data_IF_691457414956
#
_entry.id   IF_691457414956
#
_cell.length_a   1.000
_cell.length_b   1.000
_cell.length_c   1.000
_cell.angle_alpha   90.00
_cell.angle_beta   90.00
_cell.angle_gamma   90.00
#
_symmetry.space_group_name_H-M   'P 1'
#
loop_
_entity.id
_entity.type
_entity.pdbx_description
1 polymer ?
#
# COMPACT_ATOMS: atom_id res chain seq x y z
N UNK A 1 0.06 2.74 29.99
CA UNK A 1 -0.77 3.15 30.25
C UNK A 1 -1.50 1.61 30.49
N UNK A 2 -2.81 1.76 29.35
CA UNK A 2 -3.76 1.46 29.29
C UNK A 2 -3.16 -0.58 29.84
N UNK A 3 -2.23 -0.79 29.98
CA UNK A 3 -1.71 -2.14 30.74
C UNK A 3 -1.51 -2.40 32.41
N UNK A 4 -0.74 -0.75 32.79
CA UNK A 4 -1.22 -0.29 34.21
C UNK A 4 -2.78 -0.54 34.90
N UNK A 5 -3.52 -0.08 34.19
CA UNK A 5 -4.75 0.55 34.31
C UNK A 5 -6.17 -0.43 34.53
N UNK A 6 -5.99 -1.98 34.05
CA UNK A 6 -6.84 -2.78 33.96
C UNK A 6 -7.76 -3.10 35.08
N UNK A 7 -7.11 -2.45 36.29
CA UNK A 7 -8.58 -2.81 37.34
C UNK A 7 -9.24 -1.07 37.90
N UNK A 8 -9.19 -0.39 36.36
CA UNK A 8 -10.30 0.89 36.94
C UNK A 8 -11.04 0.86 35.24
N UNK A 9 -11.83 0.81 35.38
CA UNK A 9 -13.35 1.10 34.28
C UNK A 9 -13.01 3.08 34.13
N UNK A 10 -13.16 3.51 35.13
CA UNK A 10 -13.44 5.01 34.49
C UNK A 10 -12.19 5.77 34.04
N UNK A 11 -10.70 4.98 34.48
CA UNK A 11 -9.42 5.06 33.58
C UNK A 11 -8.92 4.58 32.56
N UNK A 12 -9.84 3.39 32.43
CA UNK A 12 -9.75 2.75 30.77
C UNK A 12 -10.72 3.61 30.31
N UNK A 13 -11.90 3.82 30.20
CA UNK A 13 -12.75 5.14 29.91
C UNK A 13 -11.71 6.44 29.17
N UNK A 14 -10.84 6.79 30.22
CA UNK A 14 -10.53 7.95 29.73
C UNK A 14 -9.17 8.08 28.70
N UNK A 15 -8.51 6.54 29.29
CA UNK A 15 -7.41 6.11 28.09
C UNK A 15 -8.20 6.09 26.77
N UNK A 16 -9.93 5.42 26.47
CA UNK A 16 -9.96 5.20 25.27
C UNK A 16 -10.08 6.86 24.54
N UNK A 17 -11.00 7.40 25.29
CA UNK A 17 -11.48 8.94 24.63
C UNK A 17 -10.16 9.55 24.18
N UNK A 18 -8.84 9.70 25.07
CA UNK A 18 -7.60 10.39 24.45
C UNK A 18 -7.48 9.28 23.56
N UNK A 19 -6.97 7.96 23.33
CA UNK A 19 -6.34 7.83 22.16
C UNK A 19 -7.80 7.64 21.06
N UNK A 20 -8.99 7.62 20.85
CA UNK A 20 -9.85 8.81 20.47
C UNK A 20 -9.40 10.27 19.36
N UNK A 21 -9.18 10.89 20.37
CA UNK A 21 -9.55 12.37 20.26
C UNK A 21 -7.61 12.36 19.60
N UNK A 22 -6.55 11.41 20.15
CA UNK A 22 -5.36 11.44 19.43
C UNK A 22 -5.17 10.64 17.57
N UNK A 23 -5.96 10.21 17.26
CA UNK A 23 -6.18 9.43 16.44
C UNK A 23 -6.34 10.62 15.14
N UNK A 24 -8.04 10.79 15.99
CA UNK A 24 -8.77 12.39 15.13
C UNK A 24 -7.77 13.72 14.69
N UNK A 25 -6.97 13.99 16.02
CA UNK A 25 -6.02 14.81 15.94
C UNK A 25 -5.02 14.54 14.58
N UNK A 26 -4.31 13.50 14.63
CA UNK A 26 -3.44 12.77 13.54
C UNK A 26 -4.34 12.51 12.37
N UNK A 27 -5.16 12.01 12.11
CA UNK A 27 -5.94 12.59 10.46
C UNK A 27 -6.34 13.60 10.19
N UNK A 28 -6.57 14.60 11.31
CA UNK A 28 -7.18 15.79 10.68
C UNK A 28 -5.52 16.89 10.19
N UNK A 29 -4.50 16.03 11.17
CA UNK A 29 -3.15 16.77 10.16
C UNK A 29 -2.72 15.97 9.29
N UNK A 30 -3.01 14.95 8.83
CA UNK A 30 -2.69 14.66 7.48
C UNK A 30 -3.33 14.91 6.65
N UNK A 31 -4.56 15.13 6.86
CA UNK A 31 -6.27 15.73 5.79
C UNK A 31 -5.37 17.56 5.71
N UNK A 32 -5.36 18.23 6.50
CA UNK A 32 -4.42 19.36 6.12
C UNK A 32 -3.15 19.23 5.14
N UNK A 33 -2.28 18.41 5.87
CA UNK A 33 -0.92 18.07 5.35
C UNK A 33 -1.38 17.78 3.57
N UNK A 34 -1.94 16.63 3.72
CA UNK A 34 -2.47 16.69 2.05
C UNK A 34 -3.12 17.92 1.05
N UNK A 35 -4.02 18.30 1.81
CA UNK A 35 -4.38 19.23 1.07
C UNK A 35 -3.58 20.53 0.75
N UNK A 36 -2.76 20.75 1.18
CA UNK A 36 -1.53 21.65 1.36
C UNK A 36 -0.89 21.38 -0.06
N UNK A 37 -0.63 19.94 0.05
CA UNK A 37 0.11 19.05 -0.84
C UNK A 37 -0.14 19.48 -2.29
N UNK A 38 -1.24 19.23 -2.43
CA UNK A 38 -2.41 19.01 -3.53
C UNK A 38 -2.34 20.50 -4.26
N UNK A 39 -2.95 21.95 -2.86
CA UNK A 39 -3.15 22.91 -3.79
C UNK A 39 -1.85 23.58 -4.04
N UNK A 40 -0.49 23.15 -3.66
CA UNK A 40 0.76 23.44 -4.24
C UNK A 40 1.39 22.76 -5.07
N UNK A 41 0.44 21.86 -6.06
CA UNK A 41 0.85 20.92 -6.81
C UNK A 41 2.00 20.00 -6.54
N UNK A 42 2.25 19.88 -5.36
CA UNK A 42 3.73 18.79 -4.68
C UNK A 42 3.06 17.29 -4.86
N UNK A 43 1.96 17.43 -4.38
CA UNK A 43 1.61 15.57 -4.58
C UNK A 43 1.56 15.15 -5.84
N UNK A 44 2.30 14.04 -6.00
CA UNK A 44 2.40 13.31 -7.02
C UNK A 44 1.69 11.81 -6.79
N UNK A 45 1.03 11.68 -7.85
CA UNK A 45 0.40 9.74 -7.54
C UNK A 45 1.98 8.73 -7.97
N UNK A 46 1.50 8.07 -6.70
CA UNK A 46 2.79 6.96 -7.40
C UNK A 46 2.27 5.49 -8.00
N UNK A 47 1.88 5.58 -9.25
CA UNK A 47 0.99 3.83 -9.90
C UNK A 47 1.97 3.09 -9.78
N UNK A 48 1.25 1.83 -9.12
CA UNK A 48 2.15 0.54 -9.63
C UNK A 48 0.88 -0.46 -9.67
N UNK A 49 1.70 -1.81 -10.07
CA UNK A 49 0.84 -2.67 -10.51
C UNK A 49 0.26 -2.73 -9.31
N UNK A 50 -0.92 -3.46 -9.20
CA UNK A 50 -2.00 -4.15 -7.86
C UNK A 50 -2.67 -5.03 -8.72
N UNK A 51 -3.65 -5.51 -7.69
CA UNK A 51 -4.82 -6.13 -8.49
C UNK A 51 -5.82 -5.14 -7.94
N UNK A 52 -7.13 -5.05 -8.33
CA UNK A 52 -7.95 -4.52 -8.49
C UNK A 52 -8.89 -4.52 -7.20
N UNK A 53 -9.13 -6.38 -7.11
CA UNK A 53 -9.79 -7.23 -5.67
C UNK A 53 -9.15 -7.06 -4.92
N UNK A 54 -7.78 -7.05 -4.46
CA UNK A 54 -6.74 -6.41 -3.40
C UNK A 54 -7.13 -4.79 -2.82
N UNK A 55 -7.13 -4.19 -3.57
CA UNK A 55 -7.79 -2.49 -3.22
C UNK A 55 -9.01 -2.15 -2.91
N UNK A 56 -10.26 -3.20 -3.50
CA UNK A 56 -11.78 -3.31 -3.16
C UNK A 56 -11.80 -3.82 -1.75
N UNK A 57 -10.94 -5.36 -1.77
CA UNK A 57 -11.35 -5.99 0.01
C UNK A 57 -10.51 -5.17 0.81
N UNK A 58 -9.48 -4.46 1.00
CA UNK A 58 -8.45 -3.73 2.06
C UNK A 58 -9.65 -2.33 2.11
N UNK A 59 -10.40 -1.80 1.07
CA UNK A 59 -11.67 -0.93 1.56
C UNK A 59 -12.66 -1.41 2.41
N UNK A 60 -13.07 -2.61 2.01
CA UNK A 60 -14.49 -3.36 2.74
C UNK A 60 -13.43 -3.78 4.22
N UNK A 61 -12.30 -4.27 4.27
CA UNK A 61 -12.05 -4.63 5.64
C UNK A 61 -11.67 -3.55 6.76
N UNK A 62 -11.63 -2.29 5.81
CA UNK A 62 -11.23 -1.14 6.80
C UNK A 62 -12.88 -0.11 7.72
N UNK A 63 -14.16 -0.35 6.17
CA UNK A 63 -15.02 0.00 6.02
C UNK A 63 -15.77 -0.66 7.55
N UNK A 64 -15.67 -2.48 6.92
CA UNK A 64 -16.76 -3.29 7.87
C UNK A 64 -16.55 -3.07 9.01
N UNK A 65 -15.64 -2.81 10.38
CA UNK A 65 -15.78 -2.74 11.71
C UNK A 65 -16.95 -1.30 12.06
N UNK A 66 -16.40 -0.33 11.05
CA UNK A 66 -16.90 0.65 11.32
C UNK A 66 -19.05 0.98 11.09
N UNK A 67 -18.96 -0.15 9.89
CA UNK A 67 -20.31 -0.79 9.97
C UNK A 67 -20.80 -1.18 10.79
N UNK A 68 -20.56 -2.61 11.25
CA UNK A 68 -20.65 -3.11 12.47
C UNK A 68 -20.99 -2.66 13.85
N UNK A 69 -19.53 -1.65 14.16
CA UNK A 69 -20.23 -0.33 15.42
C UNK A 69 -21.27 -0.23 15.16
N UNK A 70 -22.07 0.68 13.92
CA UNK A 70 -23.07 1.26 13.43
C UNK A 70 -24.62 0.19 13.45
N UNK A 71 -23.89 -0.70 13.19
CA UNK A 71 -25.55 -1.78 12.52
C UNK A 71 -25.98 -1.79 11.33
N UNK A 72 -25.22 -1.09 10.79
CA UNK A 72 -25.11 -1.01 9.07
C UNK A 72 -25.08 -1.62 8.31
N UNK A 73 -25.72 -2.36 7.40
CA UNK A 73 -25.32 -3.54 6.35
C UNK A 73 -24.40 -3.16 5.23
N UNK A 74 -23.09 -3.27 5.73
CA UNK A 74 -22.31 -3.33 4.68
C UNK A 74 -22.28 -4.32 3.28
N UNK A 75 -22.70 -4.09 2.05
CA UNK A 75 -22.63 -4.91 1.12
C UNK A 75 -21.77 -5.12 -0.37
N UNK A 76 -20.95 -5.81 -1.08
CA UNK A 76 -20.55 -5.69 -1.99
C UNK A 76 -20.98 -5.85 -3.36
N UNK A 77 -20.97 -5.10 -4.49
CA UNK A 77 -20.78 -5.52 -5.73
C UNK A 77 -19.86 -5.79 -6.67
N UNK A 78 -19.30 -6.80 -6.98
CA UNK A 78 -17.67 -6.34 -7.87
C UNK A 78 -18.34 -7.47 -8.90
N UNK A 79 -18.18 -6.81 -10.17
CA UNK A 79 -18.44 -6.83 -11.66
C UNK A 79 -17.42 -6.84 -13.01
N UNK A 80 -16.25 -6.91 -11.99
CA UNK A 80 -14.75 -7.05 -12.35
C UNK A 80 -14.14 -7.96 -12.62
N UNK A 81 -13.52 -8.66 -13.30
CA UNK A 81 -12.76 -9.88 -13.09
C UNK A 81 -11.46 -9.37 -12.25
N UNK A 82 -11.08 -10.38 -11.41
CA UNK A 82 -9.49 -10.13 -10.64
C UNK A 82 -8.46 -9.87 -11.93
N UNK A 83 -7.86 -8.78 -11.89
CA UNK A 83 -7.29 -8.19 -12.85
C UNK A 83 -5.67 -7.22 -12.19
N UNK A 84 -4.52 -7.29 -13.14
CA UNK A 84 -3.65 -6.22 -12.39
C UNK A 84 -3.99 -5.38 -13.58
N UNK A 85 -3.91 -4.24 -12.33
CA UNK A 85 -4.05 -2.52 -12.59
C UNK A 85 -2.61 -1.64 -12.56
N UNK A 86 -2.31 -0.60 -13.47
CA UNK A 86 -1.60 -0.08 -13.44
C UNK A 86 -2.45 1.37 -12.34
N UNK A 87 -2.38 1.23 -10.69
CA UNK A 87 -2.61 2.34 -10.26
C UNK A 87 -1.93 2.94 -8.92
N UNK A 88 -2.47 4.03 -8.33
CA UNK A 88 -1.80 4.23 -7.18
C UNK A 88 -3.47 3.78 -5.94
N UNK A 89 -2.65 2.95 -5.59
CA UNK A 89 -3.39 1.70 -4.34
C UNK A 89 -4.23 2.93 -3.46
N UNK A 90 -3.10 3.52 -2.82
CA UNK A 90 -3.26 4.18 -1.34
C UNK A 90 -4.18 5.33 -1.67
N UNK A 91 -4.01 5.81 -2.99
CA UNK A 91 -5.07 7.23 -3.39
C UNK A 91 -6.39 6.50 -3.63
N UNK A 92 -6.33 5.58 -4.43
CA UNK A 92 -7.55 5.10 -4.67
C UNK A 92 -8.15 4.21 -3.85
N UNK A 93 -7.91 4.51 -2.63
CA UNK A 93 -8.49 3.26 -1.04
C UNK A 93 -8.77 4.48 -0.43
N UNK A 94 -8.14 5.68 -0.03
CA UNK A 94 -8.40 6.88 0.17
C UNK A 94 -9.40 7.38 -0.25
N UNK A 95 -9.91 7.71 -1.82
CA UNK A 95 -10.83 8.18 -1.89
C UNK A 95 -12.11 7.23 -1.76
N UNK A 96 -12.11 5.62 -2.14
CA UNK A 96 -13.25 5.02 -1.22
C UNK A 96 -13.45 5.14 0.37
N UNK A 97 -12.44 4.74 0.47
CA UNK A 97 -13.16 4.51 2.53
C UNK A 97 -13.19 6.01 2.56
N UNK A 98 -13.09 7.06 2.41
CA UNK A 98 -13.72 8.49 2.81
C UNK A 98 -15.29 8.74 2.33
N UNK A 99 -15.01 8.17 0.81
CA UNK A 99 -16.66 7.66 0.54
C UNK A 99 -17.80 6.83 1.06
N UNK A 100 -17.26 5.84 1.63
CA UNK A 100 -17.86 4.59 2.11
C UNK A 100 -18.28 4.81 3.66
N UNK A 101 -17.12 5.76 4.51
CA UNK A 101 -16.99 6.32 5.88
C UNK A 101 -17.93 7.14 6.10
N UNK A 102 -18.64 8.10 4.64
CA UNK A 102 -19.48 9.14 4.93
C UNK A 102 -20.58 8.10 5.07
N UNK A 103 -20.70 7.13 4.08
CA UNK A 103 -22.18 6.53 3.43
C UNK A 103 -22.29 5.93 4.96
N UNK A 104 -21.32 5.45 5.75
CA UNK A 104 -21.57 4.62 6.91
C UNK A 104 -22.03 5.46 7.78
N UNK A 105 -21.59 6.90 8.07
CA UNK A 105 -21.64 7.77 8.54
C UNK A 105 -23.00 8.49 9.19
N UNK A 106 -23.73 8.28 7.58
CA UNK A 106 -25.03 9.00 7.43
C UNK A 106 -26.02 8.13 7.04
N UNK A 107 -25.89 6.83 7.46
CA UNK A 107 -26.98 5.60 7.50
C UNK A 107 -27.50 5.00 8.81
N UNK A 108 -28.69 5.18 8.84
CA UNK A 108 -28.85 4.84 10.40
C UNK A 108 -28.97 3.30 10.41
N UNK A 109 -29.15 2.76 11.42
CA UNK A 109 -28.90 1.30 11.75
C UNK A 109 -29.68 0.46 10.94
N UNK A 110 -29.55 -0.55 10.75
CA UNK A 110 -30.37 -1.59 9.77
C UNK A 110 -30.59 -1.27 8.06
N UNK A 111 -30.20 -0.10 7.94
CA UNK A 111 -30.09 0.21 6.53
C UNK A 111 -29.06 -0.25 5.66
N UNK A 112 -28.93 0.01 4.30
CA UNK A 112 -27.59 -0.60 3.47
C UNK A 112 -26.89 0.41 3.09
N UNK A 113 -25.39 0.31 3.23
CA UNK A 113 -24.78 0.78 2.34
C UNK A 113 -24.22 -0.22 1.28
N UNK A 114 -23.77 -0.04 -0.10
CA UNK A 114 -22.93 -0.74 -0.80
C UNK A 114 -21.89 -0.35 -1.67
N UNK A 115 -20.62 -1.33 -1.61
CA UNK A 115 -19.95 -1.02 -2.53
C UNK A 115 -19.92 -1.39 -3.65
N UNK A 116 -19.80 -1.05 -4.66
CA UNK A 116 -20.10 -1.37 -6.45
C UNK A 116 -18.87 -1.56 -7.47
N UNK A 117 -18.63 -2.35 -7.99
CA UNK A 117 -17.62 -2.07 -9.13
C UNK A 117 -17.60 -2.39 -10.45
N UNK A 118 -17.89 -2.06 -11.51
CA UNK A 118 -18.60 -1.91 -12.32
C UNK A 118 -17.54 -2.26 -13.81
N UNK A 119 -17.30 -2.89 -14.64
CA UNK A 119 -16.48 -2.65 -15.80
C UNK A 119 -17.34 -2.00 -16.58
N UNK A 120 -17.17 -0.58 -17.55
CA UNK A 120 -18.28 -0.48 -18.20
C UNK A 120 -17.38 -0.53 -19.44
N UNK A 121 -16.03 -0.74 -19.80
CA UNK A 121 -15.53 -0.66 -21.17
C UNK A 121 -14.48 -1.41 -20.81
N UNK A 122 -13.67 -1.74 -22.15
CA UNK A 122 -12.16 -2.31 -21.99
C UNK A 122 -11.79 -2.35 -23.63
N UNK A 123 -10.87 -2.14 -23.72
CA UNK A 123 -9.56 -2.29 -25.19
C UNK A 123 -8.57 -3.14 -24.16
N UNK A 124 -7.80 -3.13 -25.44
CA UNK A 124 -6.48 -4.27 -25.59
C UNK A 124 -5.60 -3.23 -24.22
N UNK A 125 -5.14 -1.95 -23.81
CA UNK A 125 -4.65 -1.84 -23.07
C UNK A 125 -5.00 -1.10 -22.06
N UNK A 126 -6.60 -0.77 -22.08
CA UNK A 126 -6.88 -0.33 -20.78
C UNK A 126 -8.22 -0.92 -20.58
N UNK A 127 -8.78 -0.54 -19.26
CA UNK A 127 -10.34 -0.46 -18.44
C UNK A 127 -10.60 0.72 -17.70
N UNK A 128 -12.19 1.02 -18.28
CA UNK A 128 -12.68 1.97 -17.94
C UNK A 128 -13.60 1.58 -16.79
N UNK A 129 -13.63 1.94 -15.36
CA UNK A 129 -14.07 1.00 -14.59
C UNK A 129 -14.71 1.83 -13.47
N UNK A 130 -15.85 2.06 -13.03
CA UNK A 130 -16.96 2.48 -12.16
C UNK A 130 -16.71 1.90 -10.83
N UNK A 131 -16.63 2.81 -10.25
CA UNK A 131 -16.30 2.70 -8.16
C UNK A 131 -17.93 3.59 -7.76
N UNK A 132 -18.34 2.32 -7.20
CA UNK A 132 -19.88 3.17 -7.25
C UNK A 132 -20.11 3.16 -5.32
N UNK A 133 -20.55 4.17 -4.65
CA UNK A 133 -20.78 3.74 -3.16
C UNK A 133 -22.20 4.54 -3.17
N UNK A 134 -23.32 3.64 -2.64
CA UNK A 134 -24.24 4.02 -2.77
C UNK A 134 -24.90 3.68 -1.16
N UNK A 135 -25.96 5.07 -0.31
CA UNK A 135 -26.35 4.59 0.90
C UNK A 135 -27.94 4.97 1.33
N UNK A 136 -28.53 4.19 2.28
CA UNK A 136 -29.86 4.31 2.12
C UNK A 136 -30.11 5.78 3.42
N UNK A 137 -28.59 6.46 3.44
CA UNK A 137 -29.19 7.32 4.22
C UNK A 137 -29.85 8.55 4.57
N UNK A 138 -29.44 9.69 4.95
CA UNK A 138 -30.33 10.88 5.37
C UNK A 138 -30.39 11.61 3.85
N UNK A 139 -29.40 11.12 3.16
CA UNK A 139 -29.51 12.01 1.65
C UNK A 139 -28.99 13.66 1.68
N UNK A 140 -29.09 14.23 0.54
CA UNK A 140 -28.68 15.50 0.86
C UNK A 140 -29.11 16.44 -0.09
N UNK A 141 -29.65 17.31 0.71
CA UNK A 141 -30.96 18.61 0.31
C UNK A 141 -30.05 19.46 -0.56
N UNK A 142 -30.78 19.75 -2.11
CA UNK A 142 -30.39 20.27 -3.18
C UNK A 142 -29.75 21.52 -3.07
N UNK A 143 -29.93 22.46 -2.33
CA UNK A 143 -28.74 23.44 -1.57
C UNK A 143 -27.50 23.37 -1.44
N UNK A 144 -27.35 22.27 -1.11
CA UNK A 144 -25.99 22.11 -0.54
C UNK A 144 -25.10 20.59 -1.34
N UNK A 145 -25.78 20.13 -2.33
CA UNK A 145 -24.97 19.17 -3.12
C UNK A 145 -23.77 20.01 -4.19
N UNK A 146 -23.39 21.45 -4.16
CA UNK A 146 -22.80 21.89 -4.70
C UNK A 146 -21.59 22.04 -4.05
N UNK A 147 -22.11 22.68 -2.55
CA UNK A 147 -20.86 23.06 -1.89
C UNK A 147 -20.27 21.74 -0.88
N UNK A 148 -20.78 20.49 -1.12
CA UNK A 148 -20.18 19.65 0.19
C UNK A 148 -19.00 18.70 -0.96
N UNK A 149 -18.52 19.39 -1.50
CA UNK A 149 -16.93 18.72 -2.39
C UNK A 149 -16.09 20.00 -2.01
N UNK A 150 -16.89 21.35 -0.75
CA UNK A 150 -15.93 22.68 -0.79
C UNK A 150 -15.25 22.37 0.69
N UNK A 151 -13.82 22.57 0.28
CA UNK A 151 -13.19 22.70 1.77
C UNK A 151 -13.70 23.44 2.83
N UNK A 152 -13.71 22.27 4.41
CA UNK A 152 -14.00 22.95 5.43
C UNK A 152 -15.55 22.96 5.37
N UNK A 153 -16.47 22.68 4.36
CA UNK A 153 -17.91 23.06 3.99
C UNK A 153 -18.77 21.27 4.98
N UNK A 154 -19.43 21.92 5.93
CA UNK A 154 -20.24 20.30 6.57
C UNK A 154 -21.69 20.78 6.50
N UNK A 155 -22.05 21.06 5.17
CA UNK A 155 -23.40 20.95 4.70
C UNK A 155 -24.58 21.86 5.24
N UNK A 156 -23.99 22.59 6.15
CA UNK A 156 -25.27 23.45 6.82
C UNK A 156 -25.13 23.44 8.28
N UNK A 157 -25.27 24.67 9.21
CA UNK A 157 -25.10 25.14 10.66
C UNK A 157 -26.54 24.57 10.63
N UNK A 158 -26.95 23.75 11.16
CA UNK A 158 -28.35 23.21 11.95
C UNK A 158 -27.98 22.20 13.04
N UNK A 159 -27.78 22.77 14.75
CA UNK A 159 -27.73 21.86 15.53
C UNK A 159 -27.62 20.86 15.82
N UNK A 160 -27.08 19.43 15.04
CA UNK A 160 -26.82 18.35 15.57
C UNK A 160 -24.84 18.17 15.54
N UNK A 161 -24.50 18.95 16.63
CA UNK A 161 -22.62 18.40 17.70
C UNK A 161 -22.20 17.12 17.19
N UNK A 162 -23.21 16.24 17.05
CA UNK A 162 -22.91 14.64 17.03
C UNK A 162 -21.96 14.38 15.63
N UNK A 163 -22.35 14.86 14.98
CA UNK A 163 -21.63 14.57 13.17
C UNK A 163 -20.26 14.53 12.81
N UNK A 164 -19.55 14.82 14.28
CA UNK A 164 -18.04 15.33 13.69
C UNK A 164 -17.53 14.85 12.46
N UNK A 165 -16.63 15.95 11.81
CA UNK A 165 -15.60 15.36 10.49
C UNK A 165 -15.08 17.05 10.34
N UNK A 166 -14.06 16.93 9.37
CA UNK A 166 -13.34 17.86 8.93
C UNK A 166 -13.11 18.45 7.95
N UNK A 167 -14.57 18.16 7.43
CA UNK A 167 -15.34 18.77 5.80
C UNK A 167 -14.39 18.69 4.74
N UNK A 168 -12.52 18.19 4.98
CA UNK A 168 -11.69 18.04 4.26
C UNK A 168 -12.34 17.14 2.94
N UNK A 169 -12.57 15.68 3.44
CA UNK A 169 -12.66 14.70 3.32
C UNK A 169 -12.64 14.23 1.73
N UNK A 170 -14.01 14.88 1.59
CA UNK A 170 -14.60 14.79 0.15
C UNK A 170 -14.01 16.31 -0.80
N UNK A 171 -13.36 17.50 -0.70
CA UNK A 171 -12.35 18.07 -1.08
C UNK A 171 -11.51 17.28 -1.44
N UNK A 172 -11.01 16.43 -0.92
CA UNK A 172 -9.87 15.57 -0.83
C UNK A 172 -9.83 14.94 -1.88
N UNK A 173 -10.83 13.68 -1.61
CA UNK A 173 -11.03 13.06 -2.49
C UNK A 173 -11.98 13.49 -3.92
N UNK A 174 -12.13 14.46 -4.17
CA UNK A 174 -12.20 15.10 -5.37
C UNK A 174 -11.03 15.69 -6.52
N UNK A 175 -10.17 16.33 -5.32
CA UNK A 175 -9.16 16.63 -5.61
C UNK A 175 -8.08 15.31 -6.52
N UNK A 176 -8.17 14.42 -5.48
CA UNK A 176 -7.70 13.08 -6.11
C UNK A 176 -7.98 12.22 -7.12
N UNK A 177 -9.42 12.44 -7.11
CA UNK A 177 -9.92 11.94 -8.61
C UNK A 177 -9.40 12.69 -9.48
N UNK A 178 -9.77 14.01 -9.93
CA UNK A 178 -9.04 14.92 -10.41
C UNK A 178 -7.76 14.48 -10.98
N UNK A 179 -6.75 14.72 -10.82
CA UNK A 179 -5.60 14.19 -10.64
C UNK A 179 -5.33 12.89 -11.21
N UNK A 180 -6.50 11.89 -10.83
CA UNK A 180 -6.10 10.27 -11.54
C UNK A 180 -6.94 10.47 -12.66
N UNK A 181 -7.36 11.94 -13.38
CA UNK A 181 -8.39 11.73 -14.59
C UNK A 181 -9.36 11.61 -14.46
N UNK A 182 -10.08 11.78 -13.33
CA UNK A 182 -11.76 11.35 -13.25
C UNK A 182 -12.26 12.06 -12.16
N UNK A 183 -13.81 12.63 -12.16
CA UNK A 183 -14.43 13.29 -11.06
C UNK A 183 -15.20 12.56 -10.24
N UNK A 184 -15.65 12.72 -8.80
CA UNK A 184 -16.53 12.15 -8.30
C UNK A 184 -17.78 12.66 -8.76
N UNK A 185 -18.86 12.02 -8.43
CA UNK A 185 -20.58 12.25 -9.47
C UNK A 185 -21.36 12.12 -8.33
N UNK A 186 -22.18 12.80 -8.42
CA UNK A 186 -22.84 12.36 -7.03
C UNK A 186 -24.71 12.38 -7.67
N UNK A 187 -25.60 11.65 -7.09
CA UNK A 187 -26.91 12.29 -6.99
C UNK A 187 -27.46 11.24 -5.84
N UNK A 188 -28.15 12.31 -5.31
CA UNK A 188 -28.97 12.17 -3.56
C UNK A 188 -30.28 12.86 -3.84
N UNK A 189 -31.02 11.99 -2.94
CA UNK A 189 -32.23 11.80 -2.59
C UNK A 189 -32.87 12.57 -1.04
N UNK A 190 -33.15 14.05 -0.61
CA UNK A 190 -32.89 13.93 0.83
C UNK A 190 -33.81 12.96 1.05
N UNK A 191 -33.80 12.50 2.39
CA UNK A 191 -34.40 11.44 3.19
C UNK A 191 -34.42 10.38 2.55
N UNK A 192 -34.42 9.73 1.37
CA UNK A 192 -33.94 8.59 0.26
C UNK A 192 -32.35 7.73 0.47
N UNK A 193 -31.27 8.62 0.10
CA UNK A 193 -29.82 7.97 0.25
C UNK A 193 -29.18 8.56 -0.41
N UNK A 194 -27.81 8.31 -0.81
CA UNK A 194 -27.14 9.28 -2.03
C UNK A 194 -26.31 8.25 -2.75
N UNK A 195 -25.82 8.52 -3.54
CA UNK A 195 -25.05 7.33 -4.51
C UNK A 195 -23.80 8.48 -5.62
N UNK A 196 -22.62 8.13 -4.77
CA UNK A 196 -21.36 8.61 -5.08
C UNK A 196 -21.27 7.95 -6.11
N UNK A 197 -20.29 8.12 -7.21
CA UNK A 197 -19.42 7.51 -8.20
C UNK A 197 -18.10 7.96 -8.76
N UNK A 198 -17.12 7.45 -9.40
CA UNK A 198 -16.34 7.77 -10.41
C UNK A 198 -15.87 6.65 -11.33
N UNK A 199 -15.35 7.64 -12.76
CA UNK A 199 -15.34 6.48 -13.09
C UNK A 199 -13.25 6.75 -13.98
N UNK A 200 -12.87 5.16 -13.50
CA UNK A 200 -11.02 5.06 -13.44
C UNK A 200 -10.66 4.77 -15.00
N UNK A 201 -10.15 5.16 -15.99
CA UNK A 201 -9.48 4.07 -16.88
C UNK A 201 -8.03 3.71 -16.19
N UNK A 202 -7.88 2.70 -15.85
CA UNK A 202 -6.95 1.69 -15.68
C UNK A 202 -5.89 1.71 -16.82
N UNK A 203 -5.16 1.61 -16.74
CA UNK A 203 -3.77 0.49 -17.25
C UNK A 203 -3.67 -1.10 -17.38
N UNK A 204 -3.88 -1.85 -17.84
CA UNK A 204 -3.66 -3.46 -17.99
C UNK A 204 -2.21 -3.48 -17.52
N UNK A 205 -1.99 -4.16 -16.31
CA UNK A 205 -0.92 -4.39 -16.68
C UNK A 205 -0.08 -5.47 -17.28
N UNK A 206 -0.37 -6.08 -18.23
CA UNK A 206 -0.22 -7.26 -19.46
C UNK A 206 0.31 -6.28 -20.19
N UNK A 207 -0.39 -4.95 -20.36
CA UNK A 207 0.34 -3.69 -21.74
C UNK A 207 1.74 -3.52 -21.04
N UNK A 208 1.33 -2.87 -19.85
CA UNK A 208 2.59 -2.42 -19.44
C UNK A 208 3.75 -3.54 -19.49
N UNK A 209 3.41 -4.81 -18.85
CA UNK A 209 4.45 -6.00 -18.82
C UNK A 209 4.96 -5.90 -21.03
N UNK A 210 4.04 -5.81 -21.33
CA UNK A 210 4.76 -6.00 -23.45
C UNK A 210 4.94 -4.38 -23.77
N UNK A 211 4.89 -3.21 -23.29
CA UNK A 211 5.38 -2.05 -24.04
C UNK A 211 6.89 -1.93 -23.19
N UNK A 212 7.28 -2.70 -21.79
CA UNK A 212 8.33 -3.14 -21.41
C UNK A 212 9.21 -3.86 -21.64
N UNK A 213 8.50 -5.29 -22.35
CA UNK A 213 9.49 -6.01 -22.19
C UNK A 213 10.67 -6.14 -23.25
N UNK A 214 10.59 -4.72 -23.91
CA UNK A 214 11.68 -4.03 -24.88
C UNK A 214 13.42 -3.85 -23.91
N UNK A 215 13.12 -3.78 -22.62
CA UNK A 215 14.47 -4.26 -22.04
C UNK A 215 14.18 -5.18 -20.83
N UNK A 216 14.76 -6.50 -21.44
CA UNK A 216 14.58 -7.97 -20.68
C UNK A 216 15.79 -7.96 -19.91
N UNK A 217 15.33 -7.44 -18.56
CA UNK A 217 15.98 -8.02 -17.50
C UNK A 217 16.70 -9.52 -17.22
N UNK A 218 17.50 -9.77 -17.76
CA UNK A 218 18.59 -11.13 -17.97
C UNK A 218 19.26 -10.93 -17.00
N UNK A 219 18.93 -12.09 -15.73
CA UNK A 219 19.97 -12.01 -15.02
C UNK A 219 20.95 -13.68 -15.25
N UNK A 220 20.82 -13.95 -16.29
CA UNK A 220 21.58 -15.13 -16.75
C UNK A 220 23.28 -14.92 -16.01
N UNK A 221 23.64 -15.85 -15.63
CA UNK A 221 24.95 -15.96 -15.00
C UNK A 221 25.57 -15.28 -13.62
N UNK A 222 24.00 -14.67 -13.05
CA UNK A 222 24.48 -14.02 -12.14
C UNK A 222 24.00 -15.50 -10.72
N UNK A 223 24.52 -15.70 -9.45
CA UNK A 223 23.70 -16.26 -8.98
C UNK A 223 23.94 -16.04 -7.69
N UNK A 224 22.37 -15.89 -6.71
CA UNK A 224 22.15 -15.35 -5.92
C UNK A 224 21.58 -16.54 -4.43
N UNK A 225 22.33 -15.70 -3.30
CA UNK A 225 21.56 -16.51 -2.20
C UNK A 225 19.64 -15.89 -1.94
N UNK A 226 19.21 -16.31 -1.85
CA UNK A 226 17.45 -15.55 -1.22
C UNK A 226 17.40 -16.02 -0.03
N UNK A 227 17.05 -15.54 0.65
CA UNK A 227 17.02 -15.64 2.82
C UNK A 227 15.80 -15.22 3.30
N UNK A 228 14.83 -16.11 3.70
CA UNK A 228 13.47 -15.65 3.85
C UNK A 228 12.87 -17.07 4.91
N UNK A 229 12.24 -16.66 5.89
CA UNK A 229 11.57 -17.63 6.79
C UNK A 229 9.84 -18.16 6.44
N UNK A 230 9.46 -17.48 5.76
CA UNK A 230 8.34 -17.88 5.17
C UNK A 230 8.36 -18.62 3.62
N UNK A 231 8.05 -20.22 3.58
CA UNK A 231 7.96 -20.38 2.26
C UNK A 231 7.04 -19.93 1.44
N UNK A 232 5.96 -19.24 1.64
CA UNK A 232 5.00 -18.70 0.63
C UNK A 232 6.24 -17.60 0.08
N UNK A 233 6.69 -16.56 0.67
CA UNK A 233 7.63 -15.63 0.00
C UNK A 233 8.83 -16.05 -0.41
N UNK A 234 9.08 -16.98 0.23
CA UNK A 234 10.57 -17.90 -0.84
C UNK A 234 9.87 -18.55 -2.10
N UNK A 235 9.13 -19.02 -2.11
CA UNK A 235 8.74 -19.62 -3.20
C UNK A 235 8.26 -18.21 -4.36
N UNK A 236 7.54 -17.24 -3.90
CA UNK A 236 7.72 -15.99 -4.84
C UNK A 236 8.98 -15.06 -5.68
N UNK A 237 9.67 -15.17 -4.33
CA UNK A 237 11.00 -14.67 -4.44
C UNK A 237 12.19 -15.55 -6.15
N UNK A 238 11.92 -16.77 -5.29
CA UNK A 238 12.25 -17.84 -6.46
C UNK A 238 11.73 -18.08 -7.97
N UNK A 239 10.21 -18.12 -7.63
CA UNK A 239 9.69 -17.80 -9.57
C UNK A 239 10.16 -16.50 -9.97
N UNK A 240 10.15 -15.55 -9.62
CA UNK A 240 10.50 -14.09 -9.69
C UNK A 240 12.06 -14.45 -10.56
N UNK A 241 13.02 -15.20 -9.94
CA UNK A 241 14.26 -15.26 -10.23
C UNK A 241 14.08 -16.34 -11.27
N UNK A 242 13.86 -17.08 -11.16
CA UNK A 242 13.81 -18.28 -12.70
C UNK A 242 13.03 -17.52 -13.60
N UNK A 243 12.20 -16.71 -13.91
CA UNK A 243 11.67 -16.07 -15.00
C UNK A 243 12.66 -14.94 -15.50
N UNK A 244 14.04 -14.40 -14.69
CA UNK A 244 15.04 -13.30 -15.18
C UNK A 244 16.01 -14.82 -15.72
N UNK A 245 16.33 -15.55 -15.59
CA UNK A 245 17.44 -16.58 -15.80
C UNK A 245 18.21 -16.61 -14.58
N UNK A 246 18.44 -15.79 -13.23
CA UNK A 246 18.95 -16.05 -12.40
C UNK A 246 19.18 -17.54 -11.43
N UNK A 247 20.31 -18.05 -11.33
CA UNK A 247 20.79 -19.04 -10.32
C UNK A 247 20.50 -18.50 -8.87
N UNK A 248 20.11 -19.29 -8.19
CA UNK A 248 20.23 -19.23 -6.63
C UNK A 248 20.12 -19.87 -5.60
N UNK A 249 20.45 -19.79 -4.53
CA UNK A 249 20.34 -21.02 -3.19
C UNK A 249 19.59 -20.53 -2.57
N UNK A 250 18.80 -21.28 -1.58
CA UNK A 250 18.08 -20.80 -0.31
C UNK A 250 18.43 -20.73 1.27
N UNK A 251 18.06 -19.88 1.87
CA UNK A 251 18.10 -19.98 3.37
C UNK A 251 17.03 -19.49 4.05
N UNK A 252 16.52 -20.60 4.75
CA UNK A 252 15.51 -20.34 6.16
C UNK A 252 15.77 -19.13 7.10
N UNK A 253 17.16 -18.58 7.47
CA UNK A 253 17.06 -17.97 8.33
C UNK A 253 18.97 -17.40 8.48
N UNK A 254 19.33 -16.58 9.15
CA UNK A 254 20.50 -15.35 9.20
C UNK A 254 21.59 -16.28 9.41
N UNK A 255 21.38 -17.60 10.04
CA UNK A 255 22.74 -18.55 10.61
C UNK A 255 22.52 -19.24 9.46
N UNK A 256 21.69 -19.91 8.49
CA UNK A 256 21.99 -20.90 7.38
C UNK A 256 22.74 -20.04 6.70
N UNK A 257 22.07 -19.11 6.02
CA UNK A 257 22.56 -18.02 5.06
C UNK A 257 24.81 -17.62 5.54
N UNK A 258 24.67 -17.47 6.58
CA UNK A 258 25.80 -17.01 6.48
C UNK A 258 26.90 -18.59 6.53
N UNK A 259 26.32 -19.61 6.86
CA UNK A 259 27.10 -20.98 6.71
C UNK A 259 27.39 -21.26 5.20
N UNK A 260 26.12 -21.01 4.85
CA UNK A 260 26.03 -21.30 3.16
C UNK A 260 27.13 -20.42 2.60
N UNK A 261 27.61 -19.08 2.89
CA UNK A 261 28.42 -18.32 2.17
C UNK A 261 29.57 -18.31 2.70
N UNK A 262 30.14 -19.06 4.06
CA UNK A 262 31.31 -19.53 4.30
C UNK A 262 31.65 -20.97 3.71
N UNK A 263 31.05 -21.56 3.15
CA UNK A 263 31.11 -22.50 2.63
C UNK A 263 31.01 -22.82 0.87
N UNK A 264 30.40 -21.81 0.54
CA UNK A 264 30.91 -22.02 -1.11
C UNK A 264 32.39 -20.92 -1.25
N UNK A 265 33.06 -21.47 -2.11
CA UNK A 265 34.36 -20.49 -2.86
C UNK A 265 33.90 -19.02 -3.01
N UNK A 266 34.84 -18.37 -2.71
CA UNK A 266 34.96 -17.29 -3.07
C UNK A 266 34.43 -16.11 -4.56
N UNK A 267 33.61 -15.57 -4.38
CA UNK A 267 32.85 -14.84 -5.57
C UNK A 267 31.76 -15.92 -6.00
N UNK A 268 31.18 -17.11 -5.65
CA UNK A 268 30.04 -17.77 -5.46
C UNK A 268 29.04 -16.82 -5.98
N UNK A 269 28.86 -16.19 -5.32
CA UNK A 269 27.35 -15.60 -5.27
C UNK A 269 27.78 -13.91 -5.51
N UNK A 270 26.51 -13.79 -6.14
CA UNK A 270 26.83 -11.88 -6.55
C UNK A 270 26.01 -10.90 -6.04
N UNK A 271 24.78 -11.62 -4.80
CA UNK A 271 24.01 -10.67 -4.20
C UNK A 271 23.47 -11.67 -3.40
N UNK A 272 22.86 -11.37 -2.13
CA UNK A 272 21.70 -11.85 -0.87
C UNK A 272 20.69 -10.83 -1.18
N UNK A 273 19.69 -11.61 -1.25
CA UNK A 273 18.30 -11.00 -0.84
C UNK A 273 17.83 -11.46 0.90
N UNK A 274 17.86 -10.61 1.34
CA UNK A 274 17.84 -10.58 2.66
C UNK A 274 16.79 -10.57 3.31
N UNK A 275 15.90 -11.00 4.14
CA UNK A 275 14.56 -10.77 5.01
C UNK A 275 15.45 -10.18 6.38
N UNK A 276 14.83 -9.38 6.77
CA UNK A 276 15.22 -8.53 8.10
C UNK A 276 14.42 -9.81 9.09
N UNK A 277 13.33 -9.84 8.83
CA UNK A 277 12.64 -10.15 10.19
C UNK A 277 12.53 -11.85 10.31
N UNK A 278 13.58 -12.59 10.90
CA UNK A 278 13.88 -14.07 10.85
C UNK A 278 13.62 -14.45 12.38
N UNK A 279 13.48 -15.77 12.69
CA UNK A 279 13.92 -16.18 13.85
C UNK A 279 15.63 -16.68 13.92
N UNK A 280 16.13 -16.98 15.07
CA UNK A 280 17.12 -17.43 15.72
C UNK A 280 18.46 -16.20 15.50
N UNK A 281 19.10 -15.48 14.18
CA UNK A 281 19.42 -14.57 13.70
C UNK A 281 18.83 -13.54 12.72
N UNK A 282 18.48 -12.72 12.84
CA UNK A 282 18.23 -11.61 11.45
C UNK A 282 18.76 -10.83 10.71
N UNK A 283 18.14 -10.00 9.62
CA UNK A 283 19.03 -10.29 8.29
C UNK A 283 20.22 -9.06 9.22
N UNK A 284 19.87 -8.30 9.57
CA UNK A 284 20.74 -6.95 9.90
C UNK A 284 22.17 -7.73 10.30
N UNK A 285 22.11 -8.95 11.88
CA UNK A 285 22.94 -9.89 12.04
C UNK A 285 23.46 -10.34 11.26
N UNK A 286 23.01 -11.64 10.44
CA UNK A 286 23.48 -11.77 9.15
C UNK A 286 24.49 -11.37 8.45
N UNK A 287 23.58 -10.24 8.13
CA UNK A 287 24.72 -9.25 7.42
C UNK A 287 25.96 -8.52 7.49
N UNK A 288 25.77 -8.16 8.87
CA UNK A 288 26.93 -8.06 9.74
C UNK A 288 28.01 -9.08 9.65
N UNK A 289 27.37 -10.25 10.31
CA UNK A 289 28.71 -11.35 9.98
C UNK A 289 28.42 -11.89 8.73
N UNK A 290 28.41 -11.76 7.40
CA UNK A 290 29.24 -12.14 6.29
C UNK A 290 29.90 -10.77 5.90
N UNK A 291 29.70 -9.36 6.71
CA UNK A 291 30.74 -8.44 6.19
C UNK A 291 31.98 -9.02 7.00
N UNK A 292 31.89 -9.31 7.88
CA UNK A 292 33.25 -9.46 8.67
C UNK A 292 33.95 -10.73 8.63
N UNK A 293 33.56 -11.34 7.56
CA UNK A 293 34.22 -12.51 7.13
C UNK A 293 35.57 -12.17 6.31
N UNK A 294 36.63 -13.35 6.86
CA UNK A 294 37.96 -12.91 6.20
C UNK A 294 37.95 -13.02 5.10
N UNK A 295 37.16 -12.61 3.89
CA UNK A 295 36.80 -13.49 2.57
C UNK A 295 37.20 -12.46 1.40
N UNK A 296 37.89 -12.13 0.56
CA UNK A 296 37.70 -11.05 -0.35
C UNK A 296 35.94 -10.30 -1.05
N UNK A 297 35.29 -11.23 -1.10
CA UNK A 297 34.19 -11.07 -1.56
C UNK A 297 33.27 -10.63 -0.75
N UNK A 298 33.28 -10.79 0.68
CA UNK A 298 32.38 -10.39 1.72
C UNK A 298 32.27 -8.81 1.83
N UNK A 299 33.06 -7.71 1.05
CA UNK A 299 32.40 -6.43 1.27
C UNK A 299 31.85 -6.78 0.21
N UNK A 300 32.51 -6.84 -1.29
CA UNK A 300 32.31 -7.29 -2.40
C UNK A 300 30.61 -7.53 -2.60
N UNK A 301 30.30 -8.54 -2.03
CA UNK A 301 28.99 -8.80 -2.30
C UNK A 301 27.69 -8.15 -2.32
N UNK A 302 26.71 -8.20 -3.16
CA UNK A 302 25.54 -7.08 -2.95
C UNK A 302 24.46 -7.72 -1.72
N UNK A 303 24.37 -6.76 -1.01
CA UNK A 303 23.52 -7.17 0.06
C UNK A 303 22.16 -6.29 -0.11
N UNK A 304 21.05 -6.97 -0.21
CA UNK A 304 19.19 -6.23 -0.36
C UNK A 304 18.61 -6.61 0.71
N UNK A 305 18.50 -5.64 1.73
CA UNK A 305 17.07 -5.75 3.19
C UNK A 305 15.74 -5.89 2.00
N UNK A 306 15.07 -6.94 2.41
CA UNK A 306 13.91 -7.49 2.22
C UNK A 306 12.85 -6.97 3.46
N UNK A 307 11.96 -5.76 3.51
CA UNK A 307 11.31 -5.66 4.73
C UNK A 307 9.69 -5.36 4.40
N UNK A 308 9.09 -5.46 5.91
CA UNK A 308 7.38 -5.65 5.41
C UNK A 308 7.21 -3.93 5.65
N UNK A 309 8.37 -3.50 6.83
CA UNK A 309 7.67 -1.92 7.26
C UNK A 309 8.86 -1.27 6.69
N UNK A 310 8.85 -0.06 5.92
CA UNK A 310 9.57 1.15 5.65
C UNK A 310 9.53 2.47 6.15
N UNK A 311 9.69 2.28 7.33
CA UNK A 311 10.37 3.71 8.32
C UNK A 311 11.40 4.38 8.10
N UNK A 312 11.88 5.08 7.97
CA UNK A 312 12.86 5.76 7.81
C UNK A 312 14.06 5.17 8.79
N UNK A 313 13.61 4.97 10.04
CA UNK A 313 14.68 4.80 10.39
C UNK A 313 15.47 2.89 10.18
N UNK A 314 14.46 2.01 9.44
CA UNK A 314 14.83 0.83 8.96
C UNK A 314 15.95 1.55 7.67
N UNK A 315 16.12 2.00 6.94
CA UNK A 315 16.86 2.42 6.16
C UNK A 315 18.20 2.65 6.32
N UNK A 316 18.00 3.98 7.64
CA UNK A 316 19.07 4.40 7.97
C UNK A 316 19.98 3.29 8.66
N UNK A 317 19.47 2.38 9.25
CA UNK A 317 20.10 0.80 9.95
C UNK A 317 20.25 -0.32 8.89
N UNK A 318 19.48 -0.38 7.94
CA UNK A 318 20.40 -1.16 6.72
C UNK A 318 21.57 -1.11 6.54
N UNK A 319 21.88 0.26 6.35
CA UNK A 319 23.31 1.06 5.43
C UNK A 319 24.12 0.97 6.61
N UNK A 320 24.16 1.39 7.67
CA UNK A 320 24.56 0.88 9.12
C UNK A 320 25.34 -0.33 9.35
N UNK A 321 24.43 -1.36 9.13
CA UNK A 321 25.01 -3.06 9.16
C UNK A 321 25.53 -3.11 7.63
N UNK A 322 26.02 -2.58 6.84
CA UNK A 322 26.54 -2.84 5.73
C UNK A 322 25.71 -3.42 4.38
N UNK A 323 24.10 -3.11 4.38
CA UNK A 323 23.91 -3.49 3.15
C UNK A 323 23.79 -2.34 2.20
N UNK A 324 23.29 -2.99 0.85
CA UNK A 324 23.44 -2.17 -0.31
C UNK A 324 22.03 -1.06 -0.70
N UNK A 325 21.14 -1.89 -0.45
CA UNK A 325 19.68 -1.64 -0.79
C UNK A 325 18.57 -2.21 0.26
N UNK A 326 17.54 -1.47 0.15
CA UNK A 326 16.58 -1.82 0.82
C UNK A 326 15.11 -2.48 -0.12
N UNK A 327 14.11 -3.08 0.01
CA UNK A 327 12.88 -3.61 -0.60
C UNK A 327 11.71 -3.63 0.10
N UNK A 328 10.56 -3.12 0.15
CA UNK A 328 9.18 -2.99 1.10
C UNK A 328 8.84 -3.78 0.47
N UNK A 329 8.25 -4.96 1.33
CA UNK A 329 7.38 -6.20 0.75
C UNK A 329 5.86 -5.36 0.72
N UNK A 330 5.10 -5.77 0.57
CA UNK A 330 5.03 -6.25 -1.18
C UNK A 330 5.88 -5.67 -2.27
N UNK A 331 7.04 -6.26 -2.38
CA UNK A 331 7.73 -5.38 -3.75
C UNK A 331 6.90 -4.94 -5.09
N UNK A 332 7.48 -4.19 -5.48
CA UNK A 332 7.07 -4.28 -7.30
C UNK A 332 7.92 -4.63 -7.81
N UNK A 333 7.55 -6.29 -8.32
CA UNK A 333 8.32 -6.98 -8.89
C UNK A 333 9.84 -6.59 -9.91
N UNK A 334 9.18 -5.60 -10.44
CA UNK A 334 10.05 -4.78 -11.76
C UNK A 334 10.92 -3.76 -11.43
N UNK A 335 10.60 -2.85 -10.08
CA UNK A 335 11.30 -1.93 -9.60
C UNK A 335 12.74 -2.93 -8.70
N UNK A 336 11.87 -4.12 -8.29
CA UNK A 336 13.27 -4.79 -7.25
C UNK A 336 13.91 -5.34 -8.53
N UNK A 337 13.90 -5.62 -9.26
CA UNK A 337 14.49 -6.65 -10.55
C UNK A 337 15.71 -5.45 -11.18
N UNK A 338 15.07 -4.10 -11.45
CA UNK A 338 15.66 -2.97 -11.91
C UNK A 338 16.95 -2.57 -10.73
N UNK A 339 16.82 -2.45 -9.61
CA UNK A 339 17.56 -2.13 -8.39
C UNK A 339 18.48 -3.17 -8.72
N UNK A 340 17.69 -4.58 -8.48
CA UNK A 340 19.04 -5.68 -8.51
C UNK A 340 20.37 -5.76 -9.44
N UNK A 341 19.32 -5.64 -10.92
CA UNK A 341 20.35 -5.54 -12.30
C UNK A 341 21.56 -4.23 -12.09
N UNK A 342 20.90 -3.41 -11.60
CA UNK A 342 21.45 -1.73 -11.42
C UNK A 342 22.96 -2.13 -10.38
N UNK A 343 22.45 -3.17 -9.47
CA UNK A 343 23.82 -2.78 -8.00
C UNK A 343 24.72 -4.53 -8.75
N UNK A 344 24.25 -4.99 -9.67
CA UNK A 344 24.78 -6.14 -10.02
C UNK A 344 26.16 -5.74 -10.76
N UNK A 345 25.95 -4.82 -12.14
CA UNK A 345 26.51 -4.18 -13.05
C UNK A 345 27.81 -3.29 -12.32
N UNK A 346 26.93 -2.67 -11.13
CA UNK A 346 28.09 -1.78 -10.64
C UNK A 346 29.02 -2.38 -9.91
N UNK A 347 28.55 -3.37 -9.39
CA UNK A 347 29.41 -4.46 -8.91
C UNK A 347 31.05 -4.92 -9.85
N UNK A 348 30.37 -5.25 -10.84
CA UNK A 348 31.20 -5.60 -12.20
C UNK A 348 32.59 -4.69 -12.27
N UNK A 349 31.78 -2.99 -12.67
CA UNK A 349 32.51 -2.20 -13.20
C UNK A 349 33.70 -1.82 -12.07
N UNK A 350 33.32 -2.41 -10.58
CA UNK A 350 33.96 -2.09 -9.73
C UNK A 350 35.22 -3.09 -9.53
N UNK A 351 35.27 -4.16 -9.80
CA UNK A 351 36.04 -5.05 -10.10
C UNK A 351 36.78 -5.10 -11.30
N UNK A 352 36.02 -4.53 -12.40
CA UNK A 352 37.28 -4.56 -13.64
C UNK A 352 38.04 -3.29 -13.54
N UNK A 353 38.03 -2.82 -12.44
CA UNK A 353 39.01 -0.94 -12.64
C UNK A 353 40.23 -1.70 -11.21
#
# INVERSE_FOLDING_TARGET
>A
AKLRAADSQPVLDCLEKIDTASRHLAALVDDVLDMSKIENDKLQLTPQIVSLHSIIFSTLDILQPLAEKKGVLLQRKVNVADCSVYADSRRLQQIMVNLGANAVKFTAKDKKVVLKCDMLGQDDESMLVRFVLEDEGIGIKESNRQCIFEAFNQGGRSTDAFYGGTGLGLAISQKLAHMMGSEIKLVSTFGVGSRFWFDLRLAKASVLQQTLVTDEIDLHGYRLLVVEDNEINMEIVCELLRNVGAEFATASDGEEVVDLFCEAEPFTYDAVLMDIRMPRMNGYQAAAAIRALPRPDAISVVIIAMTADVLENDVEQSLEQGMDAHVAKPFDTRQFLFLLRGLLQNKENMICK
#
